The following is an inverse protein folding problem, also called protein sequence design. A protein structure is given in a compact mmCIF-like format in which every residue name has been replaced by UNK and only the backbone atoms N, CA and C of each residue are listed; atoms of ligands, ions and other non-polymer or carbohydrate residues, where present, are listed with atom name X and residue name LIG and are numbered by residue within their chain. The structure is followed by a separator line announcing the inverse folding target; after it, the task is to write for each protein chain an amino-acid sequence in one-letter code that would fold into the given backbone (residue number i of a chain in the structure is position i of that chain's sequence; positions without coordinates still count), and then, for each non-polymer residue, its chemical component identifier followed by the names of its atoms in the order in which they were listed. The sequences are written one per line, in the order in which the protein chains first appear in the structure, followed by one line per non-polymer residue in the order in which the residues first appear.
data_IF_644974955121
#
_entry.id   IF_644974955121
#
_cell.length_a   1.000
_cell.length_b   1.000
_cell.length_c   1.000
_cell.angle_alpha   90.00
_cell.angle_beta   90.00
_cell.angle_gamma   90.00
#
_symmetry.space_group_name_H-M   'P 1'
#
loop_
_entity.id
_entity.type
_entity.pdbx_description
1 polymer ?
#
# COMPACT_ATOMS: atom_id res chain seq x y z
N UNK A 1 -10.92 -31.89 -17.24
CA UNK A 1 -12.49 -31.85 -17.60
C UNK A 1 -13.28 -31.20 -16.73
N UNK A 2 -13.69 -30.11 -17.24
CA UNK A 2 -14.68 -29.18 -16.13
C UNK A 2 -16.07 -29.26 -16.72
N UNK A 3 -17.16 -29.54 -15.72
CA UNK A 3 -18.51 -29.26 -16.28
C UNK A 3 -19.24 -28.54 -15.94
N UNK A 4 -19.77 -27.50 -16.33
CA UNK A 4 -20.26 -26.39 -16.22
C UNK A 4 -22.17 -26.72 -16.32
N UNK A 5 -22.90 -26.15 -15.42
CA UNK A 5 -23.95 -26.13 -15.70
C UNK A 5 -24.71 -24.65 -16.44
N UNK A 6 -25.33 -24.81 -17.29
CA UNK A 6 -25.52 -23.59 -18.13
C UNK A 6 -27.17 -23.49 -18.25
N UNK A 7 -27.45 -22.73 -18.08
CA UNK A 7 -28.96 -22.09 -18.40
C UNK A 7 -29.73 -22.82 -19.68
N UNK A 8 -30.77 -23.04 -19.76
CA UNK A 8 -30.96 -23.84 -21.29
C UNK A 8 -31.15 -22.86 -22.28
N UNK A 9 -31.72 -21.30 -21.92
CA UNK A 9 -31.94 -20.27 -22.78
C UNK A 9 -30.12 -19.74 -23.35
N UNK A 10 -29.44 -19.93 -22.63
CA UNK A 10 -27.57 -19.65 -22.80
C UNK A 10 -27.51 -20.68 -23.81
N UNK A 11 -27.77 -22.49 -23.37
CA UNK A 11 -27.07 -22.90 -24.74
C UNK A 11 -28.16 -23.17 -25.73
N UNK A 12 -29.43 -22.70 -26.12
CA UNK A 12 -29.82 -22.08 -27.08
C UNK A 12 -29.49 -21.22 -28.02
N UNK A 13 -28.97 -20.13 -27.26
CA UNK A 13 -27.85 -19.26 -27.99
C UNK A 13 -26.99 -19.72 -28.33
N UNK A 14 -26.22 -20.59 -28.09
CA UNK A 14 -24.50 -21.06 -28.07
C UNK A 14 -25.08 -22.20 -29.07
N UNK A 15 -25.66 -22.41 -29.45
CA UNK A 15 -26.17 -23.53 -29.94
C UNK A 15 -26.45 -22.61 -32.00
N UNK A 16 -26.94 -21.93 -31.63
CA UNK A 16 -27.25 -20.79 -32.73
C UNK A 16 -26.04 -19.89 -33.21
N UNK A 17 -25.49 -19.72 -32.30
CA UNK A 17 -24.00 -18.85 -32.79
C UNK A 17 -23.20 -20.17 -33.32
N UNK A 18 -23.20 -21.22 -32.75
CA UNK A 18 -22.19 -22.31 -33.48
C UNK A 18 -22.29 -22.68 -35.08
N UNK A 19 -23.69 -22.78 -35.09
CA UNK A 19 -24.39 -23.17 -36.31
C UNK A 19 -23.99 -21.32 -37.50
N UNK A 20 -24.54 -20.66 -36.65
CA UNK A 20 -24.09 -19.31 -37.73
C UNK A 20 -22.35 -19.45 -38.09
N UNK A 21 -21.60 -19.63 -36.87
CA UNK A 21 -20.03 -19.71 -36.94
C UNK A 21 -19.26 -20.38 -37.89
N UNK A 22 -20.13 -21.98 -37.86
CA UNK A 22 -19.77 -22.91 -38.67
C UNK A 22 -19.03 -23.65 -37.70
N UNK A 23 -19.12 -23.58 -35.95
CA UNK A 23 -17.99 -24.17 -35.24
C UNK A 23 -18.60 -24.98 -34.14
N UNK A 24 -17.74 -25.60 -33.31
CA UNK A 24 -18.43 -26.53 -32.46
C UNK A 24 -18.91 -25.81 -31.25
N UNK A 25 -19.57 -26.06 -30.42
CA UNK A 25 -19.95 -25.66 -29.08
C UNK A 25 -18.95 -25.16 -28.36
N UNK A 26 -18.19 -26.69 -28.32
CA UNK A 26 -16.82 -26.78 -27.38
C UNK A 26 -16.03 -25.30 -27.96
N UNK A 27 -15.62 -24.82 -28.72
CA UNK A 27 -14.98 -24.11 -29.74
C UNK A 27 -15.11 -22.85 -29.53
N UNK A 28 -16.64 -22.51 -29.17
CA UNK A 28 -16.80 -21.10 -29.00
C UNK A 28 -16.62 -20.81 -27.09
N UNK A 29 -17.40 -21.78 -26.68
CA UNK A 29 -16.70 -22.19 -25.09
C UNK A 29 -15.48 -21.62 -25.05
N UNK A 30 -14.61 -22.29 -25.40
CA UNK A 30 -13.13 -21.79 -25.70
C UNK A 30 -12.42 -20.70 -26.18
N UNK A 31 -12.89 -20.16 -27.07
CA UNK A 31 -12.78 -18.66 -27.69
C UNK A 31 -13.73 -17.65 -26.81
N UNK A 32 -14.58 -17.51 -25.74
CA UNK A 32 -15.51 -16.98 -25.13
C UNK A 32 -14.40 -17.14 -23.85
N UNK A 33 -14.04 -18.25 -23.47
CA UNK A 33 -13.09 -18.20 -21.84
C UNK A 33 -11.33 -17.56 -22.34
N UNK A 34 -11.38 -17.90 -23.72
CA UNK A 34 -9.87 -16.96 -23.96
C UNK A 34 -9.99 -15.56 -23.84
N UNK A 35 -11.14 -14.73 -24.60
CA UNK A 35 -11.14 -13.43 -24.75
C UNK A 35 -11.86 -12.99 -22.78
N UNK A 36 -12.41 -13.55 -22.42
CA UNK A 36 -12.50 -13.29 -20.98
C UNK A 36 -11.50 -12.92 -20.01
N UNK A 37 -10.49 -14.37 -20.22
CA UNK A 37 -9.39 -13.89 -19.78
C UNK A 37 -8.20 -12.66 -20.14
N UNK A 38 -8.25 -12.60 -21.21
CA UNK A 38 -7.34 -11.54 -21.86
C UNK A 38 -7.74 -10.16 -21.57
N UNK A 39 -8.90 -10.13 -21.43
CA UNK A 39 -9.98 -8.95 -21.31
C UNK A 39 -9.70 -8.64 -19.47
N UNK A 40 -9.57 -9.77 -18.91
CA UNK A 40 -9.00 -9.33 -17.54
C UNK A 40 -7.63 -9.42 -17.15
N UNK A 41 -6.72 -10.19 -18.11
CA UNK A 41 -5.46 -10.04 -18.18
C UNK A 41 -4.73 -8.57 -18.47
N UNK A 42 -5.60 -8.06 -19.13
CA UNK A 42 -5.13 -6.82 -20.19
C UNK A 42 -5.62 -5.77 -18.49
N UNK A 43 -5.84 -6.08 -17.35
CA UNK A 43 -6.42 -5.17 -16.33
C UNK A 43 -5.12 -5.76 -15.44
N UNK A 44 -3.51 -5.32 -15.81
CA UNK A 44 -2.40 -5.11 -14.92
C UNK A 44 -2.95 -5.35 -13.54
N UNK A 45 -2.54 -5.74 -12.38
CA UNK A 45 -2.82 -5.70 -11.36
C UNK A 45 -2.28 -4.33 -10.80
N UNK A 46 -3.36 -4.01 -9.78
CA UNK A 46 -2.43 -2.45 -9.17
C UNK A 46 -0.92 -2.82 -8.78
N UNK A 47 -0.85 -4.08 -8.18
CA UNK A 47 0.82 -4.48 -7.76
C UNK A 47 1.52 -3.86 -9.51
N UNK A 48 1.44 -4.92 -10.00
CA UNK A 48 2.07 -4.80 -11.18
C UNK A 48 1.89 -3.32 -12.26
N UNK A 49 0.99 -2.73 -11.98
CA UNK A 49 0.46 -1.33 -12.33
C UNK A 49 1.93 -0.09 -11.96
N UNK A 50 2.31 -0.30 -10.74
CA UNK A 50 2.75 0.37 -9.85
C UNK A 50 4.29 -0.09 -10.00
N UNK A 51 4.90 -0.74 -10.38
CA UNK A 51 6.09 -2.01 -10.28
C UNK A 51 7.30 -1.31 -10.05
N UNK A 52 7.37 -0.12 -10.94
CA UNK A 52 8.33 0.64 -11.31
C UNK A 52 8.30 1.94 -10.74
N UNK A 53 7.18 2.27 -10.03
CA UNK A 53 6.97 3.32 -8.75
C UNK A 53 7.58 3.16 -8.20
N UNK A 54 7.36 1.73 -7.24
CA UNK A 54 7.55 1.27 -6.12
C UNK A 54 9.28 0.99 -5.91
N UNK A 55 10.16 1.69 -4.94
CA UNK A 55 11.19 1.56 -4.83
C UNK A 55 12.09 2.92 -5.69
N UNK A 56 11.10 3.21 -6.44
CA UNK A 56 12.45 4.53 -7.18
C UNK A 56 12.54 5.76 -6.34
N UNK A 57 11.66 5.73 -5.11
CA UNK A 57 12.27 6.34 -3.75
C UNK A 57 13.03 5.55 -2.43
N UNK A 58 13.99 5.85 -3.66
CA UNK A 58 15.00 4.36 -2.29
C UNK A 58 15.86 5.84 -1.50
N UNK A 59 14.85 5.62 -0.04
CA UNK A 59 15.95 6.48 0.86
C UNK A 59 17.27 5.54 0.98
N UNK A 60 18.27 6.84 1.58
CA UNK A 60 19.71 5.95 1.96
C UNK A 60 19.92 4.88 2.95
N UNK A 61 18.70 4.57 3.46
CA UNK A 61 18.34 3.17 4.76
C UNK A 61 17.57 1.88 4.09
N UNK A 62 18.09 1.23 4.50
CA UNK A 62 17.18 0.21 3.40
C UNK A 62 16.25 -0.63 4.80
N UNK A 63 16.77 -0.27 6.16
CA UNK A 63 15.82 -0.61 7.40
C UNK A 63 15.30 0.40 7.84
N UNK A 64 14.26 1.19 6.80
CA UNK A 64 13.25 2.16 7.57
C UNK A 64 11.87 0.95 7.78
N UNK A 65 11.85 -0.02 6.99
CA UNK A 65 10.39 -1.10 7.65
C UNK A 65 10.87 -1.79 8.96
N UNK A 66 12.41 -2.40 9.22
CA UNK A 66 12.62 -3.05 9.87
C UNK A 66 13.07 -1.85 11.48
N UNK A 67 13.46 -1.08 11.71
CA UNK A 67 13.68 -0.05 12.82
C UNK A 67 13.00 0.71 12.59
N UNK A 68 11.56 0.92 12.01
CA UNK A 68 10.71 2.30 11.79
C UNK A 68 10.31 2.57 13.70
N UNK A 69 10.01 2.32 14.63
CA UNK A 69 9.92 2.36 16.12
C UNK A 69 11.13 3.38 16.28
N UNK A 70 12.54 3.04 15.88
CA UNK A 70 13.65 4.01 16.51
C UNK A 70 13.65 4.89 16.11
N UNK A 71 13.58 5.07 14.40
CA UNK A 71 13.55 6.28 13.60
C UNK A 71 12.57 7.02 14.14
N UNK A 72 11.39 6.87 14.41
CA UNK A 72 10.03 7.65 14.71
C UNK A 72 10.40 8.36 16.06
N UNK A 73 10.59 7.38 17.32
CA UNK A 73 11.73 8.18 18.20
C UNK A 73 12.75 9.20 18.07
N UNK A 74 13.37 9.16 17.44
CA UNK A 74 14.35 9.94 17.13
C UNK A 74 14.23 11.11 16.67
N UNK A 75 13.42 10.95 15.21
CA UNK A 75 12.70 12.31 14.92
C UNK A 75 11.76 12.69 15.96
N UNK A 76 10.93 12.60 16.37
CA UNK A 76 9.93 13.06 17.27
C UNK A 76 10.86 14.08 18.97
N UNK A 77 12.31 13.13 19.14
CA UNK A 77 13.03 13.75 19.90
C UNK A 77 13.90 15.15 19.45
N UNK A 78 14.34 14.79 18.66
CA UNK A 78 15.24 15.82 17.35
C UNK A 78 14.07 16.55 17.40
N UNK A 79 12.94 16.95 16.89
CA UNK A 79 11.54 18.00 16.53
C UNK A 79 11.42 18.93 18.06
N UNK A 80 11.52 17.85 19.46
CA UNK A 80 11.44 18.57 20.91
C UNK A 80 12.36 18.75 21.33
N UNK A 81 13.33 18.81 21.19
CA UNK A 81 14.88 19.57 21.16
C UNK A 81 14.83 20.61 20.86
N UNK A 82 14.81 21.09 19.44
CA UNK A 82 14.60 21.88 18.24
C UNK A 82 13.47 22.88 19.06
N UNK A 83 12.26 22.62 19.57
CA UNK A 83 11.32 23.07 20.04
C UNK A 83 11.60 23.76 22.20
N UNK A 84 12.35 22.64 22.21
CA UNK A 84 12.37 23.52 24.02
C UNK A 84 13.98 23.97 23.94
N UNK A 85 14.64 24.12 23.02
CA UNK A 85 15.47 24.90 23.21
C UNK A 85 16.58 24.28 24.05
N UNK A 86 17.25 23.19 23.70
CA UNK A 86 18.44 22.79 24.62
C UNK A 86 19.88 23.18 24.13
N UNK A 87 20.57 24.48 23.92
CA UNK A 87 22.25 24.97 24.01
C UNK A 87 22.83 24.64 25.22
N UNK A 88 24.05 23.36 24.89
CA UNK A 88 24.95 23.34 25.80
C UNK A 88 25.88 22.98 25.12
N UNK A 89 27.57 23.61 24.69
CA UNK A 89 29.03 23.35 26.04
C UNK A 89 29.40 24.47 26.04
N UNK A 90 29.11 25.53 25.43
CA UNK A 90 29.76 26.83 25.12
C UNK A 90 28.76 28.36 25.96
N UNK A 91 28.00 28.08 26.81
CA UNK A 91 27.44 28.86 27.64
C UNK A 91 26.31 29.31 26.76
N UNK A 92 24.85 29.38 27.31
CA UNK A 92 23.77 29.54 27.14
C UNK A 92 22.70 29.43 26.17
N UNK A 93 21.73 28.88 26.08
CA UNK A 93 20.52 28.95 26.93
C UNK A 93 19.41 27.40 26.74
N UNK A 94 18.98 27.22 27.86
CA UNK A 94 17.80 26.21 28.07
C UNK A 94 17.00 26.19 28.32
N UNK A 95 16.13 25.46 28.03
CA UNK A 95 14.77 25.54 28.71
C UNK A 95 14.03 24.66 29.07
N UNK A 96 13.88 24.64 30.73
CA UNK A 96 13.62 23.81 31.90
C UNK A 96 12.20 22.89 31.27
N UNK A 97 11.92 21.79 31.70
CA UNK A 97 9.97 21.45 32.06
C UNK A 97 9.56 22.01 32.82
N UNK A 98 8.33 22.38 32.25
CA UNK A 98 7.13 22.85 33.06
C UNK A 98 7.13 22.08 34.80
N UNK A 99 7.20 20.81 34.61
CA UNK A 99 6.82 20.03 35.65
C UNK A 99 8.09 20.91 37.03
N UNK A 100 9.49 21.42 36.56
CA UNK A 100 10.66 21.81 37.77
C UNK A 100 10.32 23.34 38.06
N UNK A 101 9.13 24.12 37.47
CA UNK A 101 8.85 25.24 37.64
C UNK A 101 7.98 25.64 39.19
N UNK A 102 6.68 24.54 39.08
CA UNK A 102 5.64 24.39 39.80
C UNK A 102 6.59 23.97 41.17
N UNK A 103 7.41 23.51 41.25
CA UNK A 103 8.35 22.75 42.49
C UNK A 103 9.37 23.55 43.18
N UNK A 104 10.01 24.88 42.44
CA UNK A 104 10.01 25.80 43.18
C UNK A 104 9.47 27.12 43.69
N UNK A 105 8.43 26.86 43.41
CA UNK A 105 7.91 28.26 43.65
C UNK A 105 6.99 27.99 44.82
N UNK A 106 6.93 26.71 45.45
CA UNK A 106 5.78 25.97 46.30
C UNK A 106 6.94 25.46 47.28
N UNK A 107 8.06 25.79 47.51
CA UNK A 107 9.19 25.60 48.50
C UNK A 107 10.03 27.20 48.94
N UNK A 108 9.56 28.13 48.48
CA UNK A 108 9.93 29.23 49.17
C UNK A 108 9.28 29.97 50.40
N UNK A 109 9.97 30.15 51.77
CA UNK A 109 9.40 30.24 52.99
C UNK A 109 8.72 31.67 52.77
#
# INVERSE_FOLDING_TARGET
MISLRIPEEMEKRLRSMARLEGKSRSEIIKQSIAEYLTRREGALTPYELGKDLFGAASSDREDLSVNRKQYLKESLQAKHEKRTGTKKSDGTMTWRPVAEIVFFISSMP
#
